data_IF_740155471434
#
_entry.id   IF_740155471434
#
_cell.length_a   1.000
_cell.length_b   1.000
_cell.length_c   1.000
_cell.angle_alpha   90.00
_cell.angle_beta   90.00
_cell.angle_gamma   90.00
#
_symmetry.space_group_name_H-M   'P 1'
#
loop_
_entity.id
_entity.type
_entity.pdbx_description
1 polymer ?
#
# COMPACT_ATOMS: atom_id res chain seq x y z
N UNK A 1 13.99 7.49 2.53
CA UNK A 1 14.17 5.65 2.81
C UNK A 1 13.30 4.76 1.98
N UNK A 2 13.22 3.30 1.90
CA UNK A 2 12.43 3.16 1.50
C UNK A 2 11.75 2.09 2.21
N UNK A 3 10.12 1.81 2.16
CA UNK A 3 9.11 1.15 2.99
C UNK A 3 8.51 0.24 2.21
N UNK A 4 8.22 -1.45 2.23
CA UNK A 4 7.27 -2.06 1.77
C UNK A 4 6.60 -2.38 2.99
N UNK A 5 4.91 -1.69 2.03
CA UNK A 5 3.80 -2.48 3.50
C UNK A 5 3.22 -3.83 2.53
N UNK A 6 3.71 -4.81 3.07
CA UNK A 6 3.52 -6.21 2.45
C UNK A 6 1.89 -6.51 3.63
N UNK A 7 0.80 -6.52 2.83
CA UNK A 7 -0.48 -7.10 3.42
C UNK A 7 -0.97 -8.56 2.30
N UNK A 8 -1.47 -9.20 3.33
CA UNK A 8 -2.12 -10.34 2.63
C UNK A 8 -3.66 -10.94 3.26
N UNK A 9 -4.40 -11.38 2.38
CA UNK A 9 -5.75 -11.42 3.34
C UNK A 9 -6.86 -10.92 2.32
N UNK A 10 -8.09 -10.90 3.24
CA UNK A 10 -9.61 -10.09 2.60
C UNK A 10 -9.23 -8.39 2.46
N UNK A 11 -10.26 -7.86 1.97
CA UNK A 11 -10.07 -6.05 1.95
C UNK A 11 -9.57 -5.77 3.40
N UNK A 12 -10.27 -6.41 4.34
CA UNK A 12 -10.03 -5.47 5.40
C UNK A 12 -8.76 -6.12 6.23
N UNK A 13 -8.12 -6.85 5.41
CA UNK A 13 -6.58 -6.76 5.84
C UNK A 13 -5.50 -5.83 4.93
N UNK A 14 -6.31 -5.38 3.87
CA UNK A 14 -5.77 -4.46 3.14
C UNK A 14 -5.99 -3.31 2.77
N UNK A 15 -7.30 -3.02 2.88
CA UNK A 15 -7.35 -1.31 3.27
C UNK A 15 -7.02 -0.42 3.99
N UNK A 16 -6.53 -1.28 5.55
CA UNK A 16 -6.12 -0.23 6.59
C UNK A 16 -4.56 0.62 5.99
N UNK A 17 -3.90 -0.41 5.04
CA UNK A 17 -2.32 0.14 5.12
C UNK A 17 -2.46 1.25 4.12
N UNK A 18 -3.28 1.27 3.04
CA UNK A 18 -3.41 2.35 2.17
C UNK A 18 -3.49 3.44 2.82
N UNK A 19 -4.10 4.10 3.89
CA UNK A 19 -3.97 5.07 5.24
C UNK A 19 -2.23 5.85 5.39
N UNK A 20 -2.29 4.23 5.75
CA UNK A 20 -0.86 4.74 6.78
C UNK A 20 0.28 4.44 5.56
N UNK A 21 0.17 3.77 4.31
CA UNK A 21 0.91 4.44 3.27
C UNK A 21 1.29 5.78 3.05
N UNK A 22 0.16 6.32 2.61
CA UNK A 22 -0.20 7.42 2.18
C UNK A 22 0.56 8.58 3.05
N UNK A 23 0.13 8.39 4.77
CA UNK A 23 0.67 9.02 5.98
C UNK A 23 2.19 8.99 6.05
N UNK A 24 2.60 7.84 5.29
CA UNK A 24 4.39 7.73 5.65
C UNK A 24 4.85 8.59 4.11
N UNK A 25 4.38 8.14 3.17
CA UNK A 25 4.40 8.95 1.78
C UNK A 25 4.18 10.50 1.78
N UNK A 26 3.74 10.97 2.50
CA UNK A 26 3.53 12.48 2.85
C UNK A 26 4.81 13.22 3.95
N UNK A 27 5.08 12.09 5.13
CA UNK A 27 5.91 12.25 5.54
C UNK A 27 7.43 11.98 4.95
N UNK A 28 7.59 12.20 3.68
CA UNK A 28 9.11 11.72 2.72
C UNK A 28 9.82 10.18 2.36
N UNK A 29 8.15 9.74 2.52
CA UNK A 29 9.35 7.79 2.82
C UNK A 29 8.90 7.17 1.25
N UNK A 30 9.72 6.63 0.03
CA UNK A 30 9.35 6.06 -0.34
C UNK A 30 8.38 4.99 -0.10
N UNK A 31 7.48 5.11 -0.52
CA UNK A 31 6.44 3.67 0.13
C UNK A 31 5.64 2.68 -1.09
N UNK A 32 5.82 1.32 -1.30
CA UNK A 32 5.47 0.71 -2.31
C UNK A 32 4.45 -0.36 -1.07
N UNK A 33 3.05 -0.45 -1.57
CA UNK A 33 2.18 -1.62 -1.26
C UNK A 33 2.36 -3.01 -2.15
N UNK A 34 2.48 -3.99 -1.19
CA UNK A 34 2.30 -5.05 -1.57
C UNK A 34 1.30 -6.13 -1.49
N UNK A 35 0.61 -6.81 -2.49
CA UNK A 35 -0.67 -7.47 -1.76
C UNK A 35 -0.95 -8.18 -3.00
N UNK A 36 -2.29 -9.04 -3.20
CA UNK A 36 -2.70 -9.55 -3.99
C UNK A 36 -3.23 -8.54 -5.46
N UNK A 37 -3.27 -8.67 -6.69
CA UNK A 37 -3.43 -7.97 -7.56
C UNK A 37 -4.80 -7.37 -7.28
N UNK A 38 -5.73 -7.76 -6.99
CA UNK A 38 -7.10 -7.42 -7.24
C UNK A 38 -7.20 -6.06 -6.35
N UNK A 39 -5.79 -5.85 -5.49
CA UNK A 39 -5.72 -4.57 -4.56
C UNK A 39 -5.18 -3.46 -4.99
N UNK A 40 -4.50 -3.39 -6.19
CA UNK A 40 -3.64 -2.63 -7.01
C UNK A 40 -5.12 -1.34 -6.91
N UNK A 41 -5.83 -1.84 -7.52
CA UNK A 41 -6.49 -0.27 -7.10
C UNK A 41 -6.40 1.11 -6.00
N UNK A 42 -6.67 0.28 -4.70
CA UNK A 42 -6.45 0.61 -3.38
C UNK A 42 -5.07 1.41 -3.49
N UNK A 43 -4.03 0.79 -3.71
CA UNK A 43 -2.70 1.45 -3.93
C UNK A 43 -2.80 2.53 -4.43
N UNK A 44 -3.57 2.63 -5.92
CA UNK A 44 -3.31 3.50 -6.98
C UNK A 44 -4.10 5.10 -6.35
N UNK A 45 -5.41 4.69 -5.16
CA UNK A 45 -6.32 5.77 -4.85
C UNK A 45 -5.54 6.29 -3.73
N UNK A 46 -4.91 5.92 -2.80
CA UNK A 46 -4.17 6.20 -2.24
C UNK A 46 -2.78 6.97 -2.83
N UNK A 47 -2.48 7.14 -3.60
CA UNK A 47 -1.01 7.34 -4.23
C UNK A 47 0.16 6.75 -3.81
N UNK A 48 0.12 5.31 -4.12
CA UNK A 48 0.79 4.57 -3.23
C UNK A 48 2.07 3.75 -4.71
N UNK A 49 2.63 3.42 -4.86
CA UNK A 49 3.51 2.38 -5.63
C UNK A 49 2.61 1.04 -5.29
N UNK A 50 1.95 0.12 -6.18
CA UNK A 50 2.11 -1.54 -6.10
C UNK A 50 2.56 -2.33 -6.56
N UNK A 51 2.96 -3.61 -6.11
CA UNK A 51 3.60 -4.52 -6.29
C UNK A 51 2.74 -5.85 -6.24
N UNK A 52 2.58 -6.64 -6.91
CA UNK A 52 1.87 -8.14 -6.65
C UNK A 52 2.58 -9.09 -5.84
N UNK A 53 1.89 -9.43 -4.70
CA UNK A 53 2.23 -10.80 -4.06
C UNK A 53 2.56 -12.12 -5.18
#
# INVERSE_FOLDING_TARGET
MRILIAAAGSRGDVAPYTGLGAALRRAGYDVTLAATEAFAPLAHDAGLAFRGL
#
